data_IF_785911272312
#
_entry.id   IF_785911272312
#
_cell.length_a   1.000
_cell.length_b   1.000
_cell.length_c   1.000
_cell.angle_alpha   90.00
_cell.angle_beta   90.00
_cell.angle_gamma   90.00
#
_symmetry.space_group_name_H-M   'P 1'
#
loop_
_entity.id
_entity.type
_entity.pdbx_description
1 polymer ?
#
# COMPACT_ATOMS: atom_id res chain seq x y z
N UNK A 1 5.74 -7.82 7.97
CA UNK A 1 6.74 -6.36 7.68
C UNK A 1 7.90 -6.40 7.80
N UNK A 2 8.35 -6.39 9.12
CA UNK A 2 9.99 -6.61 9.56
C UNK A 2 11.23 -7.35 8.33
N UNK A 3 10.61 -8.74 8.02
CA UNK A 3 11.65 -9.34 7.06
C UNK A 3 11.25 -8.24 5.50
N UNK A 4 10.64 -8.00 4.99
CA UNK A 4 10.37 -7.22 3.99
C UNK A 4 11.41 -5.60 4.31
N UNK A 5 11.34 -4.91 5.90
CA UNK A 5 11.99 -4.06 5.75
C UNK A 5 13.68 -4.24 6.08
N UNK A 6 13.69 -5.32 6.57
CA UNK A 6 15.25 -5.70 6.83
C UNK A 6 15.80 -5.72 4.91
N UNK A 7 15.46 -6.77 3.80
CA UNK A 7 15.89 -7.15 2.43
C UNK A 7 15.72 -5.25 2.26
N UNK A 8 14.66 -4.53 1.82
CA UNK A 8 14.65 -3.11 1.50
C UNK A 8 15.63 -2.38 1.88
N UNK A 9 16.46 -2.28 3.23
CA UNK A 9 17.33 -1.39 3.90
C UNK A 9 18.34 -2.46 3.30
N UNK A 10 19.19 -3.28 3.46
CA UNK A 10 20.18 -3.98 2.46
C UNK A 10 20.18 -3.32 1.27
N UNK A 11 19.51 -2.89 0.85
CA UNK A 11 19.39 -2.72 -0.93
C UNK A 11 20.61 -2.24 -1.17
N UNK A 12 21.57 -2.10 -2.29
CA UNK A 12 22.59 -0.89 -2.58
C UNK A 12 21.90 -0.18 -3.38
N UNK A 13 22.31 1.32 -3.46
CA UNK A 13 21.61 2.66 -4.24
C UNK A 13 21.97 2.00 -6.10
N UNK A 14 20.16 2.14 -6.50
CA UNK A 14 19.66 1.92 -7.38
C UNK A 14 19.64 0.44 -7.86
N UNK A 15 19.44 -0.52 -7.02
CA UNK A 15 19.63 -2.15 -6.93
C UNK A 15 18.16 -2.37 -6.87
N UNK A 16 17.69 -3.31 -7.35
CA UNK A 16 16.28 -3.39 -7.22
C UNK A 16 16.24 -5.25 -6.94
N UNK A 17 14.97 -5.50 -6.26
CA UNK A 17 14.72 -6.68 -5.79
C UNK A 17 12.86 -6.82 -5.97
N UNK A 18 12.96 -8.51 -6.69
CA UNK A 18 11.45 -8.54 -6.81
C UNK A 18 11.02 -9.44 -4.85
N UNK A 19 9.85 -8.62 -4.56
CA UNK A 19 9.66 -8.86 -3.30
C UNK A 19 8.20 -9.79 -2.66
N UNK A 20 7.90 -9.40 -4.16
CA UNK A 20 6.28 -10.51 -4.00
C UNK A 20 5.65 -10.87 -5.72
N UNK A 21 5.18 -11.88 -6.14
CA UNK A 21 4.71 -12.70 -7.31
C UNK A 21 3.14 -12.80 -6.59
N UNK A 22 2.16 -12.32 -7.62
CA UNK A 22 0.86 -11.85 -7.37
C UNK A 22 0.09 -13.41 -8.25
N UNK A 23 -0.97 -13.80 -7.88
CA UNK A 23 -1.38 -15.45 -8.65
C UNK A 23 -1.09 -15.20 -10.07
N UNK A 24 -1.99 -13.78 -10.60
CA UNK A 24 -1.99 -13.44 -12.43
C UNK A 24 -0.79 -13.73 -13.00
N UNK A 25 0.23 -13.75 -12.23
CA UNK A 25 2.28 -13.30 -12.59
C UNK A 25 2.63 -12.11 -12.59
N UNK A 26 2.02 -10.76 -11.83
CA UNK A 26 2.00 -9.97 -11.68
C UNK A 26 3.33 -9.42 -10.30
N UNK A 27 4.43 -8.81 -11.12
CA UNK A 27 5.29 -9.09 -9.82
C UNK A 27 5.80 -7.20 -9.66
N UNK A 28 5.51 -7.55 -8.04
CA UNK A 28 5.76 -6.15 -7.40
C UNK A 28 7.11 -6.51 -6.79
N UNK A 29 8.15 -5.48 -7.21
CA UNK A 29 10.04 -4.86 -6.91
C UNK A 29 9.91 -3.84 -5.97
N UNK A 30 10.52 -3.42 -5.62
CA UNK A 30 10.92 -2.54 -4.73
C UNK A 30 12.53 -1.78 -5.68
N UNK A 31 13.07 -0.57 -5.91
CA UNK A 31 14.13 -0.27 -6.01
C UNK A 31 14.70 0.46 -5.37
N UNK A 32 15.60 0.46 -4.86
CA UNK A 32 16.49 1.56 -3.82
C UNK A 32 16.64 2.75 -4.95
N UNK A 33 16.06 4.20 -4.41
CA UNK A 33 16.14 5.80 -5.23
C UNK A 33 16.86 7.02 -4.81
N UNK A 34 17.23 6.42 -2.88
CA UNK A 34 17.69 7.61 -2.07
C UNK A 34 16.93 8.98 -2.55
N UNK A 35 15.68 9.18 -2.93
CA UNK A 35 15.23 10.23 -3.86
C UNK A 35 14.82 11.00 -2.69
N UNK A 36 14.15 10.57 -1.59
CA UNK A 36 13.61 11.75 -0.39
C UNK A 36 14.66 11.46 0.77
N UNK A 37 14.74 10.11 1.18
CA UNK A 37 16.23 10.09 2.31
C UNK A 37 17.09 9.05 1.92
N UNK A 38 18.45 8.71 2.50
CA UNK A 38 18.97 7.45 2.18
C UNK A 38 17.67 6.33 2.55
N UNK A 39 18.09 5.05 2.01
CA UNK A 39 17.38 4.36 1.56
C UNK A 39 15.72 4.26 1.15
N UNK A 40 15.85 5.11 1.00
CA UNK A 40 14.04 5.09 -0.31
C UNK A 40 14.35 4.95 -0.90
N UNK A 41 13.28 4.55 -1.46
CA UNK A 41 12.70 3.19 -2.79
C UNK A 41 11.27 3.40 -3.34
N UNK A 42 11.18 3.10 -4.54
CA UNK A 42 9.87 3.12 -5.27
C UNK A 42 9.86 1.85 -5.23
N UNK A 43 8.52 1.55 -5.59
CA UNK A 43 7.82 0.50 -5.37
C UNK A 43 7.47 0.14 -7.49
N UNK A 44 7.79 -0.66 -7.76
CA UNK A 44 7.54 -0.95 -9.28
C UNK A 44 6.48 -2.45 -9.56
N UNK A 45 5.40 -2.03 -10.12
CA UNK A 45 4.39 -3.47 -10.96
C UNK A 45 4.68 -3.37 -12.26
N UNK A 46 4.87 -5.25 -12.79
CA UNK A 46 5.68 -5.52 -13.78
C UNK A 46 4.58 -6.41 -13.83
N UNK A 47 3.02 -5.99 -14.54
CA UNK A 47 1.87 -7.30 -15.16
C UNK A 47 2.43 -7.54 -16.24
N UNK A 48 1.91 -8.74 -16.75
CA UNK A 48 2.45 -9.84 -17.41
C UNK A 48 1.77 -9.00 -19.14
N UNK A 49 2.48 -8.77 -20.21
CA UNK A 49 1.96 -8.27 -21.41
C UNK A 49 1.94 -6.52 -21.62
N UNK A 50 2.56 -6.25 -20.22
CA UNK A 50 2.46 -4.36 -19.86
C UNK A 50 3.95 -3.80 -19.58
N UNK A 51 4.16 -2.54 -20.14
CA UNK A 51 5.15 -1.92 -19.22
C UNK A 51 5.02 -1.60 -17.83
N UNK A 52 6.44 -1.77 -17.15
CA UNK A 52 6.25 -1.92 -15.92
C UNK A 52 6.37 -0.35 -15.15
N UNK A 53 5.46 -0.17 -14.44
CA UNK A 53 5.27 1.05 -13.90
C UNK A 53 5.02 1.21 -11.84
N UNK A 54 5.35 2.69 -12.19
CA UNK A 54 5.46 2.69 -10.31
C UNK A 54 4.30 3.51 -9.56
N UNK A 55 3.97 2.19 -9.08
CA UNK A 55 2.18 2.68 -8.34
C UNK A 55 2.74 4.02 -7.57
N UNK A 56 1.77 4.88 -7.13
CA UNK A 56 1.85 5.62 -6.02
C UNK A 56 0.13 5.08 -5.36
N UNK A 57 0.58 5.76 -3.96
CA UNK A 57 -1.17 5.39 -3.06
C UNK A 57 -2.18 6.27 -3.96
N UNK A 58 -1.98 7.04 -4.93
CA UNK A 58 -3.06 7.45 -5.46
C UNK A 58 -3.80 6.13 -6.43
N UNK A 59 -2.65 5.02 -6.87
CA UNK A 59 -3.67 4.03 -7.91
C UNK A 59 -4.21 2.98 -7.02
N UNK A 60 -3.67 2.96 -5.52
CA UNK A 60 -4.10 1.87 -4.23
C UNK A 60 -5.52 2.24 -4.09
N UNK A 61 -6.02 3.72 -3.63
CA UNK A 61 -7.23 4.10 -3.47
C UNK A 61 -7.83 3.85 -3.99
N UNK A 62 -7.67 4.50 -5.80
CA UNK A 62 -8.53 4.12 -6.41
C UNK A 62 -9.04 2.78 -7.19
N UNK A 63 -7.83 1.66 -6.94
CA UNK A 63 -8.51 0.70 -6.96
C UNK A 63 -9.06 -0.23 -5.42
N UNK A 64 -8.82 -0.22 -4.34
CA UNK A 64 -9.51 0.06 -3.49
C UNK A 64 -10.99 0.50 -3.43
N UNK A 65 -10.97 1.73 -4.19
CA UNK A 65 -12.33 2.39 -3.66
C UNK A 65 -13.36 1.67 -5.06
N UNK A 66 -13.05 1.37 -5.97
CA UNK A 66 -13.63 0.04 -7.19
C UNK A 66 -13.77 -0.90 -6.69
N UNK A 67 -13.12 -1.61 -5.59
CA UNK A 67 -13.59 -2.93 -4.98
C UNK A 67 -14.38 -2.83 -4.33
N UNK A 68 -14.60 -1.64 -3.38
CA UNK A 68 -15.76 -0.88 -2.53
C UNK A 68 -16.78 -1.34 -3.17
N UNK A 69 -16.96 -0.56 -4.88
CA UNK A 69 -17.79 -0.25 -5.26
C UNK A 69 -18.32 -1.44 -5.58
N UNK A 70 -17.84 -2.51 -6.04
CA UNK A 70 -18.26 -3.42 -6.96
C UNK A 70 -18.80 -4.57 -6.04
N UNK A 71 -18.19 -4.80 -4.71
CA UNK A 71 -18.37 -5.96 -3.77
C UNK A 71 -18.20 -5.32 -2.20
N UNK A 72 -18.64 -4.49 -1.52
CA UNK A 72 -18.44 -3.90 -0.41
C UNK A 72 -18.14 -5.16 0.52
N UNK A 73 -18.59 -6.04 0.83
CA UNK A 73 -18.68 -7.21 1.82
C UNK A 73 -16.74 -7.81 1.37
N UNK A 74 -16.73 -7.92 0.03
CA UNK A 74 -15.33 -8.18 -0.63
C UNK A 74 -14.46 -7.55 0.37
N UNK A 75 -14.56 -5.65 -0.10
CA UNK A 75 -13.77 -5.32 0.01
C UNK A 75 -13.16 -4.82 1.92
N UNK A 76 -14.47 -4.81 2.14
CA UNK A 76 -14.72 -4.80 3.69
C UNK A 76 -13.60 -6.33 4.34
N UNK A 77 -13.66 -7.47 4.06
CA UNK A 77 -12.40 -8.85 4.30
C UNK A 77 -11.39 -8.16 3.74
N UNK A 78 -11.19 -7.64 2.58
CA UNK A 78 -9.73 -6.87 1.98
C UNK A 78 -9.09 -6.19 3.05
N UNK A 79 -9.87 -4.95 3.25
CA UNK A 79 -9.37 -4.04 4.10
C UNK A 79 -8.77 -3.97 5.86
N UNK A 80 -9.86 -5.32 6.16
CA UNK A 80 -9.54 -6.04 7.86
C UNK A 80 -8.35 -6.94 7.41
N UNK A 81 -7.89 -7.48 6.07
CA UNK A 81 -6.40 -8.02 5.69
C UNK A 81 -5.24 -6.96 5.94
N UNK A 82 -5.36 -5.82 5.34
CA UNK A 82 -4.65 -4.45 5.25
C UNK A 82 -4.29 -4.27 6.38
N UNK A 83 -5.13 -3.80 7.72
CA UNK A 83 -5.18 -3.57 8.79
C UNK A 83 -4.06 -4.41 9.69
N UNK A 84 -4.29 -5.94 9.00
CA UNK A 84 -3.31 -7.06 9.71
C UNK A 84 -1.75 -6.88 8.91
N UNK A 85 -1.49 -6.35 7.58
CA UNK A 85 -0.77 -6.28 7.63
C UNK A 85 -0.34 -5.01 8.04
N UNK A 86 -0.63 -3.66 7.94
CA UNK A 86 -0.52 -2.39 8.81
C UNK A 86 0.15 -2.81 10.37
N UNK A 87 -0.13 -4.08 10.99
CA UNK A 87 0.11 -4.22 12.36
C UNK A 87 1.37 -5.07 11.90
N UNK A 88 1.82 -5.42 10.61
CA UNK A 88 3.21 -6.01 10.97
C UNK A 88 3.26 -7.48 10.32
N UNK A 89 2.27 -8.12 10.05
CA UNK A 89 1.57 -9.44 9.30
C UNK A 89 2.44 -9.34 7.79
N UNK A 90 2.98 -10.03 7.51
CA UNK A 90 3.12 -10.34 5.91
C UNK A 90 1.98 -10.92 5.06
N UNK A 91 1.99 -9.95 3.89
CA UNK A 91 0.80 -9.98 3.09
C UNK A 91 0.38 -11.24 2.39
N UNK A 92 1.62 -11.84 2.42
CA UNK A 92 1.69 -13.70 1.43
C UNK A 92 0.62 -14.40 2.32
N UNK A 93 0.66 -14.11 3.71
CA UNK A 93 0.18 -14.92 4.80
C UNK A 93 -2.02 -15.31 4.34
N UNK A 94 -2.15 -13.76 3.42
CA UNK A 94 -3.43 -13.49 3.33
C UNK A 94 -3.66 -13.67 1.76
N UNK A 95 -2.89 -13.82 1.37
CA UNK A 95 -2.60 -13.72 -0.19
C UNK A 95 -3.92 -14.89 -0.94
N UNK A 96 -3.97 -16.17 -0.77
CA UNK A 96 -4.71 -17.53 -0.84
C UNK A 96 -5.88 -17.40 -0.44
N UNK A 97 -6.25 -16.50 0.94
CA UNK A 97 -7.71 -15.96 1.08
C UNK A 97 -8.62 -14.47 0.23
N UNK A 98 -7.79 -13.89 0.37
CA UNK A 98 -8.54 -12.40 -0.61
C UNK A 98 -8.24 -12.72 -2.06
N UNK A 99 -8.09 -13.91 -2.45
CA UNK A 99 -7.94 -14.37 -4.07
C UNK A 99 -9.04 -15.01 -4.56
N UNK A 100 -9.73 -15.64 -3.08
CA UNK A 100 -11.05 -16.10 -3.18
C UNK A 100 -12.11 -14.97 -3.25
N UNK A 101 -11.89 -13.39 -2.72
CA UNK A 101 -12.47 -11.91 -2.91
C UNK A 101 -12.98 -12.00 -4.65
N UNK A 102 -14.18 -12.18 -5.11
CA UNK A 102 -14.59 -11.93 -6.68
C UNK A 102 -14.42 -9.84 -6.65
N UNK A 103 -14.18 -9.47 -7.26
CA UNK A 103 -14.41 -8.02 -7.40
C UNK A 103 -14.15 -7.71 -8.68
N UNK A 104 -15.87 -7.58 -9.39
CA UNK A 104 -16.08 -7.07 -11.01
C UNK A 104 -15.27 -5.82 -11.74
N UNK A 105 -14.94 -4.77 -11.06
CA UNK A 105 -14.50 -3.54 -10.94
C UNK A 105 -12.85 -3.31 -9.71
N UNK A 106 -11.65 -3.93 -10.77
CA UNK A 106 -10.59 -4.24 -10.01
C UNK A 106 -9.75 -3.15 -11.08
N UNK A 107 -8.40 -2.69 -10.61
CA UNK A 107 -7.06 -2.23 -11.55
C UNK A 107 -6.47 -3.17 -11.22
N UNK A 108 -6.31 -4.04 -10.32
CA UNK A 108 -5.19 -5.05 -9.33
C UNK A 108 -6.10 -6.43 -9.03
N UNK A 109 -5.08 -7.29 -9.16
CA UNK A 109 -5.85 -8.67 -7.82
C UNK A 109 -5.41 -8.05 -6.50
N UNK A 110 -6.50 -8.49 -5.56
CA UNK A 110 -6.46 -8.02 -4.02
C UNK A 110 -5.12 -8.47 -3.64
N UNK A 111 -4.24 -9.72 -3.98
CA UNK A 111 -2.80 -9.94 -3.22
C UNK A 111 -2.31 -8.88 -3.52
N UNK A 112 -1.67 -8.50 -5.02
CA UNK A 112 -1.22 -7.42 -5.48
C UNK A 112 -1.10 -6.09 -4.29
N UNK A 113 -2.58 -5.56 -4.91
CA UNK A 113 -2.91 -4.56 -3.27
C UNK A 113 -2.31 -4.45 -1.87
N UNK A 114 -2.60 -5.91 -1.15
CA UNK A 114 -1.42 -5.94 -0.40
C UNK A 114 -0.22 -5.88 0.15
N UNK A 115 0.21 -6.57 -1.25
CA UNK A 115 1.69 -6.77 -1.30
C UNK A 115 2.49 -5.52 -1.48
N UNK A 116 1.57 -4.26 -2.29
CA UNK A 116 2.45 -2.71 -2.54
C UNK A 116 1.84 -1.98 -1.54
N UNK A 117 0.14 -2.64 -1.21
CA UNK A 117 0.33 -1.41 0.11
C UNK A 117 1.40 -1.53 1.79
N UNK A 118 1.58 -2.59 1.66
CA UNK A 118 3.24 -3.10 2.51
C UNK A 118 4.21 -2.27 1.90
N UNK A 119 4.68 -2.03 1.09
CA UNK A 119 5.75 -1.08 0.34
C UNK A 119 5.38 0.11 0.80
N UNK A 120 4.88 0.36 0.44
CA UNK A 120 4.04 1.76 0.20
C UNK A 120 4.16 2.43 1.86
N UNK A 121 3.60 1.86 2.75
CA UNK A 121 3.57 1.71 4.22
C UNK A 121 5.18 1.70 4.49
N UNK A 122 6.16 0.63 4.07
CA UNK A 122 7.55 0.63 4.83
C UNK A 122 7.99 2.46 4.56
N UNK A 123 7.58 2.23 3.16
CA UNK A 123 8.07 3.46 2.52
C UNK A 123 7.87 5.37 3.22
N UNK A 124 6.93 5.21 4.21
CA UNK A 124 6.37 5.77 4.70
C UNK A 124 7.43 5.49 6.02
N UNK A 125 7.60 4.60 6.58
CA UNK A 125 8.15 4.59 8.19
C UNK A 125 9.78 4.69 7.48
N UNK A 126 10.40 4.55 6.38
CA UNK A 126 11.86 4.49 6.65
C UNK A 126 11.80 6.12 6.40
N UNK A 127 11.52 6.87 5.42
CA UNK A 127 11.31 8.05 5.05
C UNK A 127 10.89 9.09 6.00
N UNK A 128 9.79 8.95 6.64
CA UNK A 128 9.09 9.75 7.59
C UNK A 128 9.07 9.08 9.44
N UNK A 129 9.87 8.03 9.80
CA UNK A 129 10.62 7.10 10.69
C UNK A 129 11.49 8.25 11.46
N UNK A 130 11.57 7.28 12.67
CA UNK A 130 12.88 7.71 13.74
C UNK A 130 14.65 7.48 13.02
N UNK A 131 14.63 7.31 11.69
CA UNK A 131 15.65 7.15 11.36
C UNK A 131 15.47 7.63 9.60
N UNK A 132 14.66 8.35 9.52
CA UNK A 132 14.05 9.11 8.41
C UNK A 132 14.98 10.57 8.41
N UNK A 133 14.96 11.55 7.10
CA UNK A 133 15.18 12.62 7.21
C UNK A 133 13.94 13.23 7.28
N UNK A 134 12.92 13.16 7.25
CA UNK A 134 11.64 14.00 7.45
C UNK A 134 10.65 13.70 8.64
N UNK A 135 9.96 14.63 8.77
CA UNK A 135 9.30 14.26 9.55
C UNK A 135 8.03 14.22 10.02
N UNK A 136 7.02 12.69 10.20
CA UNK A 136 5.89 12.54 10.40
C UNK A 136 4.74 13.72 11.20
N UNK A 137 3.88 13.66 10.92
CA UNK A 137 2.64 14.49 11.22
C UNK A 137 1.94 13.19 12.09
N UNK A 138 1.94 11.85 12.35
CA UNK A 138 1.25 10.64 12.48
C UNK A 138 2.58 10.02 13.17
N UNK A 139 2.06 8.83 14.35
CA UNK A 139 2.75 8.15 15.24
C UNK A 139 2.47 6.90 14.73
N UNK A 140 2.38 5.72 14.32
CA UNK A 140 3.60 5.33 13.57
C UNK A 140 3.45 6.04 11.79
N UNK A 141 4.28 6.32 10.97
CA UNK A 141 4.35 7.20 9.96
C UNK A 141 3.72 6.49 8.73
N UNK A 142 3.49 5.05 8.83
CA UNK A 142 2.90 4.35 8.22
C UNK A 142 0.87 4.72 8.39
N UNK A 143 0.56 5.16 9.11
CA UNK A 143 -0.85 5.50 9.91
C UNK A 143 -1.10 6.92 8.48
N UNK A 144 -0.25 7.85 7.65
CA UNK A 144 -0.37 8.70 7.39
C UNK A 144 -1.16 7.92 5.77
N UNK A 145 -0.55 6.69 5.39
CA UNK A 145 -1.55 6.24 4.32
C UNK A 145 -2.75 5.03 5.09
N UNK A 146 -2.56 4.65 5.75
CA UNK A 146 -3.64 3.79 6.67
C UNK A 146 -5.07 4.80 6.37
N UNK A 147 -4.51 5.50 6.70
CA UNK A 147 -5.93 6.79 7.37
C UNK A 147 -6.98 6.65 6.31
N UNK A 148 -5.65 6.47 5.08
CA UNK A 148 -6.71 7.06 3.52
C UNK A 148 -7.06 5.98 3.09
N UNK A 149 -6.80 4.86 3.59
CA UNK A 149 -7.08 3.42 3.01
C UNK A 149 -8.48 3.29 4.19
N UNK A 150 -8.97 3.90 5.39
CA UNK A 150 -9.62 3.64 6.42
C UNK A 150 -10.78 4.81 6.02
N UNK A 151 -10.33 5.68 5.27
CA UNK A 151 -11.26 6.57 4.85
C UNK A 151 -12.15 6.19 3.37
N UNK A 152 -11.22 5.81 2.31
CA UNK A 152 -12.28 4.77 1.11
C UNK A 152 -12.76 4.25 1.84
N UNK A 153 -12.54 3.08 2.69
CA UNK A 153 -13.17 1.95 3.71
C UNK A 153 -14.66 2.79 3.83
N UNK A 154 -14.35 3.54 4.90
CA UNK A 154 -15.92 4.14 5.26
C UNK A 154 -17.10 4.59 4.37
N UNK A 155 -17.00 4.36 3.12
CA UNK A 155 -17.94 4.86 2.57
C UNK A 155 -18.18 6.55 1.35
N UNK A 156 -16.29 6.88 1.89
CA UNK A 156 -17.05 8.27 1.44
C UNK A 156 -16.39 8.78 0.03
N UNK A 157 -16.91 9.63 -0.90
CA UNK A 157 -16.06 9.94 -2.08
C UNK A 157 -15.00 10.14 -2.51
N UNK A 158 -14.42 9.39 -3.61
CA UNK A 158 -13.32 9.48 -3.84
C UNK A 158 -12.64 10.50 -3.70
N UNK A 159 -13.42 11.88 -4.72
CA UNK A 159 -12.76 12.79 -5.05
C UNK A 159 -12.32 13.68 -3.85
N UNK A 160 -13.09 13.68 -2.52
CA UNK A 160 -11.86 14.40 -1.87
C UNK A 160 -11.18 13.82 -0.99
N UNK A 161 -10.97 12.60 -1.04
CA UNK A 161 -9.97 11.33 -0.81
C UNK A 161 -9.06 12.01 -1.64
N UNK A 162 -8.81 11.56 -2.46
CA UNK A 162 -7.92 11.79 -3.48
C UNK A 162 -7.20 13.33 -3.27
N UNK A 163 -8.17 14.53 -3.33
CA UNK A 163 -7.74 15.52 -3.50
C UNK A 163 -6.80 16.34 -2.17
N UNK A 164 -6.85 15.56 -1.00
CA UNK A 164 -6.14 15.34 0.51
C UNK A 164 -4.89 15.05 -0.39
N UNK A 165 -5.25 13.64 -0.64
CA UNK A 165 -3.46 12.77 -0.94
C UNK A 165 -2.93 13.28 -1.93
N UNK A 166 -3.49 13.94 -2.89
CA UNK A 166 -2.68 14.15 -3.90
C UNK A 166 -1.92 16.19 -3.20
N UNK A 167 -2.75 16.88 -2.61
CA UNK A 167 -2.16 17.74 -1.70
C UNK A 167 -1.02 17.68 -0.41
N UNK A 168 -0.82 16.67 -0.43
CA UNK A 168 -0.07 15.65 1.04
C UNK A 168 -0.73 16.25 2.06
N UNK A 169 -2.02 16.27 2.15
CA UNK A 169 -2.50 16.48 3.61
C UNK A 169 -2.53 15.92 4.30
N UNK A 170 -2.64 15.79 5.54
CA UNK A 170 -3.31 14.78 6.68
C UNK A 170 -4.66 14.19 6.33
N UNK A 171 -4.97 13.17 6.13
CA UNK A 171 -6.33 12.02 6.17
C UNK A 171 -6.90 12.86 7.51
N UNK A 172 -8.39 13.01 7.37
CA UNK A 172 -9.21 13.28 9.34
C UNK A 172 -8.98 12.66 10.10
N UNK A 173 -8.69 12.49 11.39
CA UNK A 173 -8.37 12.19 12.88
C UNK A 173 -9.07 11.09 12.66
N UNK A 174 -10.88 11.34 12.48
CA UNK A 174 -11.68 10.55 12.68
C UNK A 174 -11.26 8.86 11.61
N UNK A 175 -10.24 9.14 10.78
CA UNK A 175 -10.08 7.62 9.90
C UNK A 175 -9.10 6.86 11.25
N UNK A 176 -8.26 7.39 12.08
CA UNK A 176 -7.36 7.03 13.06
C UNK A 176 -8.05 5.64 13.82
N UNK A 177 -9.70 5.67 13.90
CA UNK A 177 -10.41 4.46 14.32
C UNK A 177 -10.63 3.34 13.69
N UNK A 178 -9.42 2.26 13.63
CA UNK A 178 -9.63 0.93 13.01
C UNK A 178 -11.26 0.35 12.34
N UNK A 179 -10.96 -0.12 11.52
CA UNK A 179 -12.11 -0.83 11.33
C UNK A 179 -12.56 -2.39 11.97
N UNK A 180 -13.58 -2.49 12.91
CA UNK A 180 -14.61 -3.06 13.81
C UNK A 180 -14.65 -4.68 12.89
#
# INVERSE_FOLDING_TARGET
MLNASKILRSLQPGQRVEMYRGAGGTVVSARRTDKICPHDFAVVLKIPGRDEFYPTHIRLLFDLYLKRLSNENGAHQLFCRVEKVYDGSDPEVFASEVLKLSFPMKLDDPDINLYYAQLLMIEQDFNYGPQGCKKSTVNPPREFLMRFIRWVASGEEIDKIIFLAVRNKPPPQKYAKRLI
#
